data_IF_661002585216
#
_entry.id   IF_661002585216
#
_cell.length_a   1.000
_cell.length_b   1.000
_cell.length_c   1.000
_cell.angle_alpha   90.00
_cell.angle_beta   90.00
_cell.angle_gamma   90.00
#
_symmetry.space_group_name_H-M   'P 1'
#
loop_
_entity.id
_entity.type
_entity.pdbx_description
1 polymer ?
#
# COMPACT_ATOMS: atom_id res chain seq x y z
N UNK A 1 1.37 -18.11 14.03
CA UNK A 1 0.62 -18.88 14.59
C UNK A 1 -1.01 -19.38 14.82
N UNK A 2 -0.86 -20.46 14.65
CA UNK A 2 -2.34 -21.06 13.81
C UNK A 2 -3.50 -20.81 14.43
N UNK A 3 -4.51 -19.74 14.43
CA UNK A 3 -5.59 -19.57 15.41
C UNK A 3 -6.92 -20.74 15.29
N UNK A 4 -6.79 -21.35 16.10
CA UNK A 4 -7.90 -22.11 16.28
C UNK A 4 -8.70 -22.05 17.02
N UNK A 5 -10.00 -22.73 17.38
CA UNK A 5 -11.37 -22.53 17.83
C UNK A 5 -11.34 -22.28 19.58
N UNK A 6 -9.57 -22.90 20.35
CA UNK A 6 -9.34 -22.82 21.33
C UNK A 6 -8.92 -21.34 21.52
N UNK A 7 -8.18 -20.69 20.59
CA UNK A 7 -7.99 -19.77 20.94
C UNK A 7 -8.79 -18.16 20.64
N UNK A 8 -9.90 -18.73 19.58
CA UNK A 8 -10.74 -17.44 19.11
C UNK A 8 -11.52 -17.47 20.59
N UNK A 9 -11.96 -18.47 21.09
CA UNK A 9 -13.31 -18.82 22.28
C UNK A 9 -12.24 -17.93 23.58
N UNK A 10 -10.89 -18.05 23.93
CA UNK A 10 -10.24 -17.57 24.76
C UNK A 10 -10.03 -16.00 24.64
N UNK A 11 -10.22 -15.69 23.56
CA UNK A 11 -10.26 -14.01 23.09
C UNK A 11 -11.23 -13.81 23.33
N UNK A 12 -12.47 -14.23 22.65
CA UNK A 12 -14.03 -14.15 23.26
C UNK A 12 -14.28 -13.86 24.60
N UNK A 13 -14.12 -14.85 25.57
CA UNK A 13 -13.98 -14.67 27.06
C UNK A 13 -13.58 -14.06 27.40
N UNK A 14 -12.04 -13.21 27.22
CA UNK A 14 -11.58 -11.99 27.68
C UNK A 14 -12.31 -10.63 27.32
N UNK A 15 -12.60 -10.69 26.11
CA UNK A 15 -13.49 -9.35 25.28
C UNK A 15 -15.03 -9.12 26.38
N UNK A 16 -15.78 -10.67 26.78
CA UNK A 16 -16.82 -10.11 27.40
C UNK A 16 -16.16 -10.35 29.02
N UNK A 17 -15.73 -10.29 29.75
CA UNK A 17 -14.91 -10.19 30.49
C UNK A 17 -14.26 -8.15 30.95
N UNK A 18 -14.22 -7.55 29.59
CA UNK A 18 -13.33 -7.04 29.17
C UNK A 18 -12.03 -6.57 29.79
N UNK A 19 -11.19 -7.55 29.73
CA UNK A 19 -9.70 -7.77 29.97
C UNK A 19 -8.99 -7.47 28.99
N UNK A 20 -9.20 -5.84 29.15
CA UNK A 20 -8.10 -5.04 27.73
C UNK A 20 -6.46 -5.65 28.00
N UNK A 21 -5.66 -6.07 29.01
CA UNK A 21 -4.64 -6.11 29.28
C UNK A 21 -4.64 -7.35 28.44
N UNK A 22 -4.80 -8.75 29.25
CA UNK A 22 -4.98 -10.39 28.42
C UNK A 22 -5.00 -10.17 27.06
N UNK A 23 -6.32 -9.64 26.60
CA UNK A 23 -6.16 -9.65 25.31
C UNK A 23 -5.69 -9.32 24.04
N UNK A 24 -5.09 -7.61 24.57
CA UNK A 24 -3.41 -7.12 24.19
C UNK A 24 -2.29 -7.61 24.24
N UNK A 25 -2.40 -8.95 25.34
CA UNK A 25 -0.58 -9.50 25.34
C UNK A 25 -0.92 -10.53 24.57
N UNK A 26 -2.65 -11.16 24.09
CA UNK A 26 -2.39 -12.42 23.22
C UNK A 26 -2.04 -11.71 21.55
N UNK A 27 -2.41 -10.25 21.40
CA UNK A 27 -1.94 -9.74 20.29
C UNK A 27 -0.77 -9.95 19.68
N UNK A 28 -0.15 -9.30 21.20
CA UNK A 28 1.49 -8.73 20.32
C UNK A 28 2.41 -9.10 19.92
N UNK A 29 2.21 -10.46 19.84
CA UNK A 29 3.66 -11.13 19.02
C UNK A 29 2.63 -12.04 17.73
N UNK A 30 1.33 -11.63 17.35
CA UNK A 30 0.79 -11.75 15.90
C UNK A 30 1.13 -10.75 15.02
N UNK A 31 1.24 -11.35 13.56
CA UNK A 31 1.02 -10.73 12.50
C UNK A 31 -0.13 -10.18 12.06
N UNK A 32 -0.22 -9.00 11.28
CA UNK A 32 -1.53 -8.31 11.27
C UNK A 32 -2.32 -9.16 10.63
N UNK A 33 -2.02 -10.24 9.93
CA UNK A 33 -3.20 -10.68 8.59
C UNK A 33 -3.45 -12.22 9.77
N UNK A 34 -2.40 -12.65 10.80
CA UNK A 34 -3.23 -13.49 11.89
C UNK A 34 -4.30 -12.48 12.70
N UNK A 35 -3.90 -11.78 13.29
CA UNK A 35 -4.95 -10.50 13.55
C UNK A 35 -6.33 -10.44 13.11
N UNK A 36 -6.11 -9.84 12.08
CA UNK A 36 -7.47 -10.05 10.73
C UNK A 36 -7.86 -11.04 10.44
N UNK A 37 -7.54 -12.15 10.47
CA UNK A 37 -8.46 -13.83 10.65
C UNK A 37 -8.75 -14.04 11.73
N UNK A 38 -8.76 -13.47 13.24
CA UNK A 38 -9.49 -13.43 14.09
C UNK A 38 -10.25 -12.54 14.20
N UNK A 39 -10.02 -11.46 13.65
CA UNK A 39 -11.06 -10.24 13.70
C UNK A 39 -12.72 -10.80 12.53
N UNK A 40 -12.17 -11.63 11.71
CA UNK A 40 -13.49 -12.42 10.86
C UNK A 40 -14.12 -13.54 10.85
N UNK A 41 -13.21 -14.20 12.42
CA UNK A 41 -13.92 -14.63 13.45
C UNK A 41 -14.76 -14.60 14.04
N UNK A 42 -14.07 -12.90 14.60
CA UNK A 42 -15.22 -12.26 15.66
C UNK A 42 -16.55 -11.79 15.44
N UNK A 43 -17.34 -11.34 15.94
CA UNK A 43 -18.26 -10.34 15.65
C UNK A 43 -17.82 -9.03 15.97
N UNK A 44 -18.50 -8.27 15.56
CA UNK A 44 -18.30 -6.37 14.75
C UNK A 44 -18.00 -5.85 16.10
N UNK A 45 -18.61 -6.33 17.32
CA UNK A 45 -18.30 -5.19 18.50
C UNK A 45 -17.14 -5.84 19.13
N UNK A 46 -17.04 -7.57 19.10
CA UNK A 46 -15.32 -8.28 19.45
C UNK A 46 -14.46 -7.36 18.65
N UNK A 47 -14.38 -7.24 17.18
CA UNK A 47 -13.36 -6.82 16.26
C UNK A 47 -13.12 -5.50 16.76
N UNK A 48 -14.29 -4.65 17.22
CA UNK A 48 -14.06 -3.16 17.48
C UNK A 48 -13.39 -3.22 18.86
N UNK A 49 -13.44 -4.42 19.33
CA UNK A 49 -12.79 -4.42 20.85
C UNK A 49 -11.04 -4.48 20.80
N UNK A 50 -11.08 -5.39 19.90
CA UNK A 50 -9.61 -5.53 19.75
C UNK A 50 -8.73 -4.28 18.73
N UNK A 51 -9.46 -4.01 17.76
CA UNK A 51 -9.18 -2.58 16.96
C UNK A 51 -8.83 -1.15 17.95
N UNK A 52 -9.23 -0.93 19.15
CA UNK A 52 -9.24 -0.52 20.26
C UNK A 52 -7.76 -0.51 20.82
N UNK A 53 -7.38 -1.72 20.74
CA UNK A 53 -6.11 -2.28 21.79
C UNK A 53 -5.11 -2.04 21.01
N UNK A 54 -4.96 -1.90 19.44
CA UNK A 54 -4.02 -1.76 18.48
C UNK A 54 -3.45 -0.40 18.53
N UNK A 55 -2.27 0.01 17.95
CA UNK A 55 -1.83 1.02 17.28
C UNK A 55 -2.33 1.20 16.10
N UNK A 56 -1.89 2.42 15.39
CA UNK A 56 -2.58 2.72 14.63
C UNK A 56 -1.86 2.10 12.87
N UNK A 57 -1.09 1.81 13.19
CA UNK A 57 -0.25 1.31 12.35
C UNK A 57 -0.22 0.05 11.99
N UNK A 58 -0.71 -0.82 13.13
CA UNK A 58 -1.08 -2.54 13.26
C UNK A 58 -2.85 -2.28 12.96
N UNK A 59 -3.38 -1.03 13.21
CA UNK A 59 -4.64 -1.06 13.23
C UNK A 59 -5.06 -1.16 11.64
N UNK A 60 -4.58 -0.12 10.48
CA UNK A 60 -4.58 -0.08 9.05
C UNK A 60 -4.08 -1.34 8.65
N UNK A 61 -2.76 -1.55 8.59
CA UNK A 61 -2.06 -3.17 8.34
C UNK A 61 -3.44 -4.20 8.26
N UNK A 62 -3.77 -4.58 9.67
CA UNK A 62 -5.26 -5.47 10.25
C UNK A 62 -6.10 -5.45 9.10
N UNK A 63 -6.60 -3.98 9.07
CA UNK A 63 -7.93 -3.60 7.91
C UNK A 63 -7.71 -3.60 6.71
N UNK A 64 -6.37 -3.96 6.31
CA UNK A 64 -5.92 -4.12 4.97
C UNK A 64 -6.65 -5.79 4.87
N UNK A 65 -6.02 -6.46 5.83
CA UNK A 65 -5.51 -7.85 5.52
C UNK A 65 -7.32 -8.54 6.13
N UNK A 66 -8.45 -8.27 6.06
CA UNK A 66 -9.83 -8.02 6.45
C UNK A 66 -10.29 -8.67 5.58
N UNK A 67 -11.42 -9.78 5.52
CA UNK A 67 -12.41 -9.77 4.82
C UNK A 67 -13.64 -8.58 4.54
N UNK A 68 -13.83 -8.57 3.04
CA UNK A 68 -13.88 -7.50 2.23
C UNK A 68 -15.26 -7.18 2.86
N UNK A 69 -16.21 -7.90 2.59
CA UNK A 69 -17.54 -7.99 3.56
C UNK A 69 -17.51 -7.65 4.67
N UNK A 70 -17.23 -8.30 5.61
CA UNK A 70 -16.64 -7.81 6.93
C UNK A 70 -15.81 -5.83 7.26
N UNK A 71 -14.78 -6.17 6.55
CA UNK A 71 -14.28 -4.78 6.67
C UNK A 71 -15.97 -3.28 6.07
N UNK A 72 -16.30 -3.50 5.12
CA UNK A 72 -17.41 -2.69 5.13
C UNK A 72 -18.45 -2.22 5.74
N UNK A 73 -18.74 -4.05 6.74
CA UNK A 73 -19.42 -3.41 7.91
C UNK A 73 -18.88 -2.53 8.82
N UNK A 74 -17.70 -2.95 9.00
CA UNK A 74 -17.07 -2.44 10.39
C UNK A 74 -16.85 -0.83 9.97
N UNK A 75 -15.92 -0.43 8.47
CA UNK A 75 -16.31 0.87 8.39
C UNK A 75 -17.26 1.83 8.31
N UNK A 76 -18.44 1.18 8.00
CA UNK A 76 -20.02 1.93 8.10
C UNK A 76 -20.00 1.98 9.82
N UNK A 77 -19.54 1.44 10.71
CA UNK A 77 -19.71 1.62 12.02
C UNK A 77 -19.01 2.98 12.39
N UNK A 78 -17.92 2.87 12.11
CA UNK A 78 -17.08 3.96 12.26
C UNK A 78 -17.28 5.32 11.62
N UNK A 79 -16.95 6.65 12.83
CA UNK A 79 -17.03 8.16 12.13
C UNK A 79 -15.81 8.40 11.33
N UNK A 80 -15.87 8.91 10.28
CA UNK A 80 -15.13 9.83 9.21
C UNK A 80 -13.66 9.80 9.08
N UNK A 81 -13.78 10.63 10.54
CA UNK A 81 -12.27 10.78 10.95
C UNK A 81 -11.84 9.94 12.12
N UNK A 82 -12.56 8.91 12.56
CA UNK A 82 -11.63 7.81 12.99
C UNK A 82 -11.04 7.04 11.64
N UNK A 83 -11.70 6.67 10.79
CA UNK A 83 -11.58 6.30 8.98
C UNK A 83 -10.58 6.77 8.78
N UNK A 84 -10.06 8.02 8.55
CA UNK A 84 -8.91 8.75 7.99
C UNK A 84 -7.66 8.94 8.90
N UNK A 85 -7.48 9.21 10.39
CA UNK A 85 -6.62 9.85 10.93
C UNK A 85 -6.19 8.36 11.61
N UNK A 86 -6.91 7.09 11.42
CA UNK A 86 -6.38 6.20 12.59
C UNK A 86 -6.36 4.97 11.62
N UNK A 87 -6.28 4.59 10.05
CA UNK A 87 -6.38 3.74 9.16
C UNK A 87 -5.61 4.92 7.79
N UNK A 88 -6.10 5.61 7.23
CA UNK A 88 -5.74 6.03 5.78
C UNK A 88 -4.36 6.66 5.66
N UNK A 89 -4.27 7.55 7.10
CA UNK A 89 -3.17 8.17 7.36
C UNK A 89 -1.72 7.16 7.39
N UNK A 90 -2.45 6.22 7.80
CA UNK A 90 -1.10 5.17 7.82
C UNK A 90 -1.00 3.80 6.57
N UNK A 91 -1.89 4.10 5.58
CA UNK A 91 -1.75 2.81 4.48
C UNK A 91 -1.11 3.68 3.35
N UNK A 92 -0.40 2.89 2.52
CA UNK A 92 -0.35 3.05 1.60
C UNK A 92 -1.52 3.79 0.45
N UNK A 93 -0.96 4.41 -0.58
CA UNK A 93 -2.38 5.26 -1.67
C UNK A 93 -3.31 4.39 -2.10
N UNK A 94 -2.38 3.04 -2.59
CA UNK A 94 -3.12 1.98 -3.13
C UNK A 94 -4.30 1.02 -2.10
N UNK A 95 -3.72 0.52 -0.97
CA UNK A 95 -4.68 0.37 -0.12
C UNK A 95 -5.65 1.40 0.57
N UNK A 96 -5.22 2.52 0.61
CA UNK A 96 -6.01 3.68 0.84
C UNK A 96 -7.50 3.93 -0.08
N UNK A 97 -6.75 3.84 -1.62
CA UNK A 97 -7.92 4.01 -2.67
C UNK A 97 -8.70 2.82 -2.43
N UNK A 98 -8.57 1.45 -2.22
CA UNK A 98 -9.31 0.57 -2.38
C UNK A 98 -10.34 0.44 -1.22
N UNK A 99 -9.59 0.85 -0.08
CA UNK A 99 -10.64 0.88 1.49
C UNK A 99 -11.70 2.14 0.47
N UNK A 100 -11.33 3.58 0.02
CA UNK A 100 -11.80 4.91 -0.43
C UNK A 100 -12.93 3.87 -1.46
N UNK A 101 -12.87 3.20 -1.76
CA UNK A 101 -14.17 2.79 -3.11
C UNK A 101 -14.85 1.78 -2.39
N UNK A 102 -14.73 0.86 -1.20
CA UNK A 102 -15.93 0.51 -0.43
C UNK A 102 -17.01 1.18 0.26
N UNK A 103 -16.44 2.71 0.53
CA UNK A 103 -17.41 4.12 1.10
C UNK A 103 -18.03 4.19 0.11
N UNK A 104 -19.28 4.59 0.60
CA UNK A 104 -19.96 6.02 0.01
C UNK A 104 -19.60 7.25 -0.48
N UNK A 105 -19.90 7.83 -1.38
CA UNK A 105 -19.39 9.00 -2.07
C UNK A 105 -19.43 10.04 -0.87
N UNK A 106 -20.95 10.18 -0.22
CA UNK A 106 -20.63 10.90 1.04
C UNK A 106 -19.75 10.72 1.62
N UNK A 107 -19.40 9.89 2.52
CA UNK A 107 -18.59 8.64 3.39
C UNK A 107 -16.75 9.38 3.16
N UNK A 108 -16.95 9.09 1.37
CA UNK A 108 -15.32 9.39 0.72
C UNK A 108 -14.72 10.62 0.63
N UNK A 109 -16.21 11.93 0.56
CA UNK A 109 -15.84 13.10 0.63
C UNK A 109 -15.60 13.44 1.98
N UNK A 110 -16.09 13.01 3.25
CA UNK A 110 -15.73 13.08 4.35
C UNK A 110 -14.89 13.04 5.07
N UNK A 111 -14.08 11.36 4.63
CA UNK A 111 -12.93 10.62 4.67
C UNK A 111 -11.53 11.82 4.50
N UNK A 112 -11.99 11.79 3.18
CA UNK A 112 -10.49 12.82 2.35
C UNK A 112 -10.68 14.11 3.22
N UNK A 113 -11.51 14.87 3.26
CA UNK A 113 -11.57 15.76 4.23
C UNK A 113 -11.33 15.80 5.85
N UNK A 114 -10.36 14.90 6.56
CA UNK A 114 -9.77 14.69 7.45
C UNK A 114 -8.83 14.08 7.53
N UNK A 115 -8.09 13.65 6.12
CA UNK A 115 -6.81 13.01 6.42
C UNK A 115 -5.70 14.46 6.70
N UNK A 116 -4.62 14.17 7.34
CA UNK A 116 -3.80 15.32 7.52
C UNK A 116 -2.98 15.05 7.03
N UNK A 117 -1.93 14.19 5.71
CA UNK A 117 -0.87 14.93 4.36
C UNK A 117 -2.07 15.03 3.55
N UNK A 118 -1.44 16.32 3.27
CA UNK A 118 -2.79 16.88 1.93
C UNK A 118 -2.20 16.33 0.60
N UNK A 119 -0.97 15.71 0.39
CA UNK A 119 -0.25 15.57 -0.89
C UNK A 119 -0.95 13.98 -0.65
N UNK A 120 -0.99 13.10 0.36
CA UNK A 120 -1.49 11.71 -0.05
C UNK A 120 -2.80 11.78 0.23
N UNK A 121 -3.82 12.98 0.50
CA UNK A 121 -4.97 12.97 -0.33
C UNK A 121 -5.37 13.98 -1.81
N UNK A 122 -4.56 14.36 -1.99
CA UNK A 122 -4.31 14.75 -3.46
C UNK A 122 -3.86 13.72 -4.53
N UNK A 123 -2.87 12.43 -4.10
CA UNK A 123 -3.00 11.46 -4.61
C UNK A 123 -4.25 10.18 -4.62
N UNK A 124 -4.59 10.19 -3.34
CA UNK A 124 -5.77 9.06 -3.58
C UNK A 124 -6.57 9.78 -4.51
N UNK A 125 -7.00 11.24 -4.00
CA UNK A 125 -8.00 11.65 -5.16
C UNK A 125 -7.84 11.54 -6.39
N UNK A 126 -6.48 11.64 -7.40
CA UNK A 126 -6.10 11.66 -8.30
C UNK A 126 -6.05 9.84 -8.61
N UNK A 127 -6.04 9.01 -7.73
CA UNK A 127 -5.67 7.37 -8.07
C UNK A 127 -7.29 6.87 -8.28
N UNK A 128 -8.88 7.55 -7.39
CA UNK A 128 -9.91 7.32 -7.60
C UNK A 128 -10.55 7.81 -8.84
N UNK A 129 -9.61 8.51 -9.50
CA UNK A 129 -10.54 8.86 -11.19
C UNK A 129 -9.77 7.43 -12.10
N UNK A 130 -8.64 6.82 -11.97
CA UNK A 130 -8.44 5.18 -12.76
C UNK A 130 -9.55 4.75 -12.42
N UNK A 131 -9.55 3.21 -13.78
CA UNK A 131 -10.93 2.59 -13.78
C UNK A 131 -10.27 1.17 -12.64
N UNK A 132 -10.95 0.69 -11.88
CA UNK A 132 -10.17 -0.17 -10.50
C UNK A 132 -9.42 -1.53 -11.59
N UNK A 133 -10.10 -2.00 -12.75
CA UNK A 133 -9.41 -2.72 -13.51
C UNK A 133 -8.34 -2.33 -14.57
N UNK A 134 -7.95 -1.19 -14.20
CA UNK A 134 -6.19 -0.94 -15.26
C UNK A 134 -5.45 -1.20 -13.62
N UNK A 135 -4.15 -0.88 -14.43
CA UNK A 135 -2.83 -0.47 -14.41
C UNK A 135 -2.72 1.05 -13.17
N UNK A 136 -3.63 2.08 -13.71
CA UNK A 136 -3.60 3.45 -12.72
C UNK A 136 -4.32 2.93 -11.57
N UNK A 137 -5.47 2.02 -11.81
CA UNK A 137 -6.45 2.08 -10.98
C UNK A 137 -6.02 1.29 -9.39
N UNK A 138 -4.73 0.50 -9.34
CA UNK A 138 -4.08 -0.50 -8.61
C UNK A 138 -2.63 0.12 -8.13
N UNK A 139 -1.79 1.01 -9.12
CA UNK A 139 -0.73 1.77 -8.48
C UNK A 139 -0.75 1.97 -7.31
N UNK A 140 0.06 2.25 -6.42
CA UNK A 140 0.24 3.04 -5.38
C UNK A 140 1.80 4.43 -5.53
N UNK A 141 1.39 5.51 -5.06
CA UNK A 141 2.71 6.78 -5.57
C UNK A 141 3.80 6.51 -4.79
N UNK A 142 3.63 5.10 -3.73
CA UNK A 142 5.19 4.67 -2.79
C UNK A 142 6.09 4.69 -3.89
N UNK A 143 7.10 5.28 -4.29
CA UNK A 143 8.21 5.29 -4.95
C UNK A 143 9.61 6.01 -4.65
N UNK A 144 10.43 5.89 -4.93
CA UNK A 144 11.61 6.34 -5.10
C UNK A 144 12.31 6.61 -6.41
N UNK A 145 12.16 8.34 -6.48
CA UNK A 145 12.61 8.72 -8.04
C UNK A 145 14.33 9.28 -7.38
N UNK A 146 14.58 9.21 -9.14
CA UNK A 146 16.28 9.91 -8.73
C UNK A 146 16.54 10.63 -10.11
N UNK A 147 16.66 11.73 -10.48
CA UNK A 147 17.13 12.16 -12.03
C UNK A 147 18.03 12.00 -12.41
N UNK A 148 17.69 11.40 -13.78
CA UNK A 148 18.82 11.04 -14.68
C UNK A 148 20.42 12.03 -14.77
N UNK A 149 20.13 12.74 -14.73
CA UNK A 149 21.40 13.88 -14.83
C UNK A 149 22.02 13.59 -13.03
N UNK A 150 22.04 14.02 -12.20
CA UNK A 150 22.22 13.74 -10.59
C UNK A 150 23.55 13.11 -10.18
N UNK A 151 24.53 13.21 -9.90
CA UNK A 151 25.25 12.38 -9.84
C UNK A 151 25.33 11.80 -8.70
N UNK A 152 26.06 10.52 -8.20
CA UNK A 152 26.04 9.79 -7.11
C UNK A 152 25.71 9.67 -6.00
N UNK A 153 26.71 10.71 -5.58
CA UNK A 153 26.14 11.49 -4.10
C UNK A 153 24.52 12.14 -3.99
N UNK A 154 24.49 12.89 -4.97
CA UNK A 154 23.35 13.38 -5.04
C UNK A 154 21.87 12.36 -4.92
N UNK A 155 22.11 11.64 -5.95
CA UNK A 155 21.08 10.40 -5.70
C UNK A 155 21.29 9.66 -4.50
N UNK A 156 22.07 9.19 -4.15
CA UNK A 156 22.64 8.62 -2.81
C UNK A 156 21.32 9.96 -1.42
N UNK A 157 21.43 10.86 -1.62
CA UNK A 157 21.13 11.89 -0.42
C UNK A 157 19.50 12.12 -0.86
N UNK A 158 19.24 11.63 -2.26
CA UNK A 158 17.62 12.63 -2.09
C UNK A 158 16.65 10.83 -2.15
N UNK A 159 17.71 9.54 -2.32
CA UNK A 159 17.07 8.35 -1.75
C UNK A 159 16.92 8.19 -0.26
N UNK A 160 17.77 8.49 0.09
CA UNK A 160 17.87 8.35 1.51
C UNK A 160 16.64 9.29 2.50
N UNK A 161 16.59 10.05 1.93
CA UNK A 161 15.31 11.64 2.15
C UNK A 161 13.93 10.97 2.07
N UNK A 162 13.73 10.04 0.82
CA UNK A 162 12.72 9.53 0.42
C UNK A 162 12.42 7.91 1.09
N UNK A 163 13.26 6.92 1.33
CA UNK A 163 13.55 6.29 1.89
C UNK A 163 12.95 5.89 3.34
N UNK A 164 13.26 7.33 4.03
CA UNK A 164 12.56 7.70 5.54
C UNK A 164 10.76 7.88 5.63
N UNK A 165 10.60 7.60 4.44
CA UNK A 165 8.81 7.49 4.19
C UNK A 165 8.17 6.56 3.59
N UNK A 166 9.05 5.21 3.22
CA UNK A 166 8.73 4.20 2.37
C UNK A 166 8.86 3.15 3.38
N UNK A 167 7.92 2.03 3.44
CA UNK A 167 8.12 0.74 4.32
C UNK A 167 8.80 -0.30 3.38
N UNK A 168 9.02 -0.10 1.80
CA UNK A 168 9.38 -1.23 1.39
C UNK A 168 9.91 -0.51 -0.35
N UNK A 169 11.28 -0.96 -0.65
CA UNK A 169 11.61 -0.26 -2.17
C UNK A 169 12.08 -1.18 -2.62
N UNK A 170 11.23 -1.85 -3.57
CA UNK A 170 11.24 -2.26 -4.94
C UNK A 170 12.33 -2.21 -6.01
N UNK A 171 12.45 -1.07 -6.47
CA UNK A 171 13.01 -0.27 -7.47
C UNK A 171 13.59 1.30 -7.54
N UNK A 172 14.33 1.49 -7.25
CA UNK A 172 14.33 3.19 -7.75
C UNK A 172 14.19 3.74 -9.06
N UNK A 173 13.05 4.17 -9.64
CA UNK A 173 12.98 4.46 -11.13
C UNK A 173 13.65 5.97 -11.07
N UNK A 174 14.45 6.31 -12.92
CA UNK A 174 15.25 7.15 -13.18
C UNK A 174 13.92 8.54 -13.84
N UNK A 175 14.08 9.41 -13.54
CA UNK A 175 13.63 10.02 -14.65
C UNK A 175 14.28 11.62 -15.15
N UNK A 176 13.54 11.85 -16.18
CA UNK A 176 13.80 13.11 -16.64
C UNK A 176 13.48 14.26 -15.94
N UNK A 177 13.79 15.56 -16.38
CA UNK A 177 13.59 16.98 -15.91
C UNK A 177 11.57 16.97 -16.22
N UNK A 178 11.27 16.21 -17.20
CA UNK A 178 9.86 16.41 -17.35
C UNK A 178 9.15 15.17 -16.68
N UNK A 179 9.56 14.29 -15.61
CA UNK A 179 9.17 13.26 -14.90
C UNK A 179 8.97 12.20 -15.95
N UNK A 180 9.63 11.83 -17.02
CA UNK A 180 9.59 10.63 -17.69
C UNK A 180 10.63 9.65 -17.55
N UNK A 181 9.78 8.04 -17.29
CA UNK A 181 10.37 7.15 -17.36
C UNK A 181 11.64 6.95 -18.02
N UNK A 182 12.94 7.16 -17.72
CA UNK A 182 13.82 7.08 -18.22
C UNK A 182 14.91 5.32 -18.10
N UNK A 183 14.58 5.10 -16.43
CA UNK A 183 15.48 3.84 -16.52
C UNK A 183 15.05 3.50 -15.20
N UNK A 184 15.81 2.06 -14.66
CA UNK A 184 15.63 1.93 -12.79
C UNK A 184 17.19 1.42 -13.09
N UNK A 185 17.16 2.12 -11.89
CA UNK A 185 18.42 2.52 -11.07
C UNK A 185 18.88 1.16 -10.10
N UNK A 186 19.87 -0.09 -10.50
CA UNK A 186 19.87 -1.14 -9.65
C UNK A 186 20.27 -0.63 -8.41
N UNK A 187 20.40 -1.02 -7.12
CA UNK A 187 20.63 -0.59 -5.71
C UNK A 187 22.14 -1.10 -5.37
N UNK A 188 22.57 -1.99 -6.13
CA UNK A 188 23.90 -2.63 -6.09
C UNK A 188 24.62 -2.31 -6.70
N UNK A 189 24.31 -0.79 -8.25
CA UNK A 189 25.56 -0.09 -8.67
C UNK A 189 25.56 1.07 -8.44
N UNK A 190 24.66 1.80 -6.69
CA UNK A 190 25.52 2.44 -5.69
C UNK A 190 26.47 2.34 -5.28
N UNK A 191 26.81 1.12 -4.99
CA UNK A 191 27.80 0.56 -3.78
C UNK A 191 29.18 0.32 -4.32
N UNK A 192 28.88 0.20 -6.34
CA UNK A 192 29.53 -0.70 -6.96
C UNK A 192 29.95 0.84 -8.41
N UNK A 193 29.47 1.92 -8.04
CA UNK A 193 30.21 2.56 -8.91
C UNK A 193 30.90 4.07 -8.49
N UNK A 194 31.48 4.54 -9.50
CA UNK A 194 32.36 5.30 -8.79
C UNK A 194 31.51 7.09 -8.77
N UNK A 195 31.83 7.89 -7.50
CA UNK A 195 31.50 8.72 -7.24
C UNK A 195 31.01 10.07 -7.94
N UNK A 196 31.95 9.77 -8.96
CA UNK A 196 31.73 10.95 -10.03
C UNK A 196 31.02 10.62 -11.20
N UNK A 197 30.52 9.12 -11.55
CA UNK A 197 29.14 8.85 -12.33
C UNK A 197 28.03 9.50 -12.14
N UNK A 198 27.24 9.69 -13.47
CA UNK A 198 25.97 10.42 -13.57
C UNK A 198 24.83 8.76 -13.40
N UNK A 199 24.37 9.26 -12.61
CA UNK A 199 23.12 8.58 -13.19
C UNK A 199 22.45 7.42 -14.24
N UNK A 200 22.43 8.27 -15.40
CA UNK A 200 21.92 7.99 -16.48
C UNK A 200 23.49 6.93 -17.06
N UNK A 201 24.47 6.90 -16.50
CA UNK A 201 25.62 6.49 -17.16
C UNK A 201 25.49 5.00 -16.13
N UNK A 202 24.91 4.37 -15.50
CA UNK A 202 24.90 3.17 -14.60
C UNK A 202 23.65 2.67 -14.49
N UNK A 203 22.42 3.66 -15.07
CA UNK A 203 21.01 2.51 -14.38
C UNK A 203 20.70 2.20 -15.80
N UNK A 204 19.71 1.08 -15.74
CA UNK A 204 19.35 -0.18 -16.96
C UNK A 204 18.12 0.98 -18.00
N UNK A 205 18.55 1.24 -18.66
CA UNK A 205 17.88 1.81 -20.01
C UNK A 205 16.49 0.81 -20.13
N UNK A 206 15.76 1.57 -20.78
CA UNK A 206 13.92 1.02 -21.20
C UNK A 206 13.39 -0.01 -20.38
N UNK A 207 13.19 0.56 -18.67
CA UNK A 207 12.79 -0.69 -18.31
C UNK A 207 11.53 -0.78 -18.46
N UNK A 208 10.61 -2.39 -18.95
CA UNK A 208 9.54 -2.62 -18.35
C UNK A 208 8.32 -1.94 -17.74
N UNK A 209 7.55 -1.42 -18.24
CA UNK A 209 6.64 -0.27 -17.91
C UNK A 209 5.30 -0.86 -18.59
N UNK A 210 4.13 -0.53 -18.22
CA UNK A 210 2.44 -0.40 -18.53
C UNK A 210 2.43 0.74 -18.40
N UNK A 211 1.13 1.09 -19.14
CA UNK A 211 0.32 2.48 -19.27
C UNK A 211 -1.15 2.28 -17.87
N UNK A 212 -1.18 3.31 -17.93
CA UNK A 212 -2.25 3.78 -16.88
C UNK A 212 -3.22 2.79 -17.14
N UNK A 213 -4.04 3.05 -18.68
CA UNK A 213 -4.76 2.65 -18.87
C UNK A 213 -4.56 0.65 -19.15
N UNK A 214 -3.77 0.22 -19.01
CA UNK A 214 -3.45 -1.08 -19.20
C UNK A 214 -4.05 -1.98 -18.19
N UNK A 215 -5.34 -2.91 -18.72
CA UNK A 215 -6.04 -3.79 -18.35
C UNK A 215 -5.06 -4.75 -17.32
N UNK A 216 -5.60 -5.14 -15.79
CA UNK A 216 -5.00 -5.95 -14.97
C UNK A 216 -4.65 -7.41 -15.56
N UNK A 217 -4.90 -7.96 -16.10
CA UNK A 217 -5.09 -9.07 -16.70
C UNK A 217 -3.77 -9.02 -17.61
N UNK A 218 -3.08 -8.08 -18.25
CA UNK A 218 -2.15 -7.91 -18.70
C UNK A 218 -1.01 -7.30 -17.83
N UNK A 219 -1.53 -6.84 -16.79
CA UNK A 219 -0.21 -5.95 -16.26
C UNK A 219 0.23 -7.56 -15.33
N UNK A 220 -0.57 -8.33 -14.98
CA UNK A 220 -0.51 -9.71 -14.32
C UNK A 220 0.94 -10.41 -14.96
N UNK A 221 0.18 -10.99 -16.65
CA UNK A 221 1.04 -11.43 -17.94
C UNK A 221 2.46 -10.74 -17.84
N UNK A 222 2.56 -9.56 -17.61
CA UNK A 222 3.81 -8.51 -17.99
C UNK A 222 4.70 -8.92 -16.97
N UNK A 223 3.75 -8.91 -15.31
CA UNK A 223 4.87 -9.32 -14.43
C UNK A 223 5.17 -10.29 -14.35
N UNK A 224 4.41 -11.74 -14.75
CA UNK A 224 5.11 -13.01 -14.47
C UNK A 224 6.05 -13.19 -15.79
N UNK A 225 5.82 -12.75 -16.84
CA UNK A 225 6.46 -12.92 -17.89
C UNK A 225 8.20 -12.98 -17.85
N UNK A 226 8.56 -11.44 -17.54
CA UNK A 226 9.44 -10.92 -17.22
C UNK A 226 10.06 -11.02 -15.32
N UNK A 227 9.64 -11.66 -14.73
CA UNK A 227 10.08 -11.73 -13.29
C UNK A 227 10.38 -10.89 -12.74
N UNK A 228 8.82 -9.53 -12.92
CA UNK A 228 8.79 -8.62 -11.95
C UNK A 228 8.47 -8.25 -10.66
N UNK A 229 9.05 -8.07 -9.59
CA UNK A 229 8.30 -7.20 -8.12
C UNK A 229 7.03 -6.57 -8.79
N UNK A 230 7.51 -5.38 -8.83
CA UNK A 230 6.88 -4.10 -9.64
C UNK A 230 7.16 -3.96 -10.74
N UNK A 231 6.38 -2.97 -11.73
CA UNK A 231 6.11 -2.55 -13.02
C UNK A 231 5.41 -1.17 -12.84
N UNK A 232 6.70 -0.47 -13.06
CA UNK A 232 6.28 1.10 -13.34
C UNK A 232 5.12 1.72 -14.12
N UNK A 233 4.47 2.06 -14.18
CA UNK A 233 3.10 2.89 -14.17
C UNK A 233 3.71 4.43 -14.91
N UNK A 234 2.62 4.25 -16.71
CA UNK A 234 3.33 5.62 -16.88
C UNK A 234 1.98 6.43 -17.81
N UNK A 235 1.98 7.48 -18.14
CA UNK A 235 1.02 8.16 -18.40
C UNK A 235 0.97 8.40 -20.26
N UNK A 236 0.57 9.06 -20.80
CA UNK A 236 0.12 9.13 -21.99
C UNK A 236 1.41 9.87 -22.97
N UNK A 237 1.93 10.76 -22.16
CA UNK A 237 3.34 11.01 -22.04
C UNK A 237 4.22 10.76 -21.66
N UNK A 238 4.04 9.95 -21.25
CA UNK A 238 5.48 8.66 -20.71
C UNK A 238 6.15 9.71 -19.12
N UNK A 239 5.65 9.51 -18.64
CA UNK A 239 5.81 10.26 -17.38
C UNK A 239 5.37 9.16 -16.26
N UNK A 240 6.46 8.60 -15.10
CA UNK A 240 5.99 7.90 -14.13
C UNK A 240 5.40 8.32 -13.52
N UNK A 241 4.00 7.47 -13.09
CA UNK A 241 3.22 8.05 -11.77
C UNK A 241 2.75 7.19 -10.93
N UNK A 242 3.63 5.85 -11.06
CA UNK A 242 3.51 5.16 -9.68
C UNK A 242 3.92 3.61 -9.98
N UNK A 243 3.87 2.94 -9.05
CA UNK A 243 4.40 1.48 -9.87
C UNK A 243 3.01 0.23 -9.25
N UNK A 244 3.23 -0.45 -9.63
CA UNK A 244 2.37 -1.81 -9.38
C UNK A 244 2.70 -2.93 -9.05
N UNK A 245 2.79 -3.72 -7.80
CA UNK A 245 3.56 -4.74 -7.20
C UNK A 245 2.66 -5.90 -7.06
N UNK A 246 3.65 -6.80 -7.38
CA UNK A 246 2.66 -8.29 -7.54
C UNK A 246 2.00 -8.65 -6.17
N UNK A 247 2.50 -8.42 -5.43
CA UNK A 247 1.71 -8.12 -3.70
C UNK A 247 0.11 -7.85 -4.04
N UNK A 248 -0.09 -6.68 -4.52
CA UNK A 248 -1.40 -6.19 -4.70
C UNK A 248 -2.36 -6.93 -5.73
N UNK A 249 -1.46 -7.36 -7.24
CA UNK A 249 -1.94 -8.29 -7.96
C UNK A 249 -2.70 -9.31 -7.14
N UNK A 250 -2.02 -10.26 -5.96
CA UNK A 250 -2.51 -11.52 -5.63
C UNK A 250 -3.70 -11.14 -4.54
N UNK A 251 -4.03 -10.02 -4.06
CA UNK A 251 -4.98 -9.77 -3.44
C UNK A 251 -6.31 -9.77 -4.31
N UNK A 252 -5.96 -9.17 -5.29
CA UNK A 252 -7.09 -9.03 -6.43
C UNK A 252 -7.47 -9.81 -7.11
N UNK A 253 -6.66 -10.99 -7.49
CA UNK A 253 -6.69 -12.52 -7.85
C UNK A 253 -7.79 -13.29 -7.06
N UNK A 254 -7.36 -13.38 -5.47
CA UNK A 254 -8.31 -13.82 -4.46
C UNK A 254 -9.81 -13.60 -4.75
N UNK A 255 -10.11 -12.29 -4.42
CA UNK A 255 -11.37 -11.90 -4.49
C UNK A 255 -12.34 -11.83 -5.77
N UNK A 256 -11.76 -12.35 -7.04
CA UNK A 256 -12.09 -13.06 -7.88
C UNK A 256 -12.71 -14.38 -8.38
N UNK A 257 -11.75 -14.88 -7.61
CA UNK A 257 -12.44 -16.65 -7.55
C UNK A 257 -13.18 -17.30 -6.43
N UNK A 258 -14.01 -15.80 -5.86
CA UNK A 258 -15.10 -16.51 -4.74
C UNK A 258 -15.71 -15.78 -4.81
#
# INVERSE_FOLDING_TARGET
MEIDEEYIDKVKSLIEQKDAENVKTLLTDLHPADIAELCNDLGLEEARFVYRLLDNETAADVLVEMDEDIRKEFLELLPSETIAKRFVDYMDTDDAVDLMRELDEDKQEEVLSHIEDIEQAGDIVDLLKYDEDTAGGLMGTEMVTVNENWSMPECLKEMRLQAEKLDEIYYVYVIDDEDRLQGVFPLKKMITSPSVSKVKHVMRKDPISVHVDTPIDEVVQIIEKYDLVAAPVVDSIGRLVGPVSYTHLRAHETDSYL
#
